data_IF_400885289507
#
_entry.id   IF_400885289507
#
_cell.length_a   1.000
_cell.length_b   1.000
_cell.length_c   1.000
_cell.angle_alpha   90.00
_cell.angle_beta   90.00
_cell.angle_gamma   90.00
#
_symmetry.space_group_name_H-M   'P 1'
#
loop_
_entity.id
_entity.type
_entity.pdbx_description
1 polymer ?
#
# COMPACT_ATOMS: atom_id res chain seq x y z
N UNK A 1 17.25 -20.53 8.65
CA UNK A 1 17.29 -19.28 8.61
C UNK A 1 15.00 -19.15 8.07
N UNK A 2 14.62 -18.60 8.89
CA UNK A 2 13.11 -18.26 8.71
C UNK A 2 13.23 -17.34 7.64
N UNK A 3 12.21 -17.74 7.00
CA UNK A 3 11.63 -16.43 5.79
C UNK A 3 10.64 -15.18 6.02
N UNK A 4 11.15 -14.16 5.85
CA UNK A 4 10.56 -12.97 6.18
C UNK A 4 10.44 -12.35 5.42
N UNK A 5 9.25 -11.66 4.96
CA UNK A 5 8.65 -10.97 4.05
C UNK A 5 7.61 -9.80 5.05
N UNK A 6 7.72 -7.99 4.49
CA UNK A 6 6.61 -7.10 5.16
C UNK A 6 5.77 -7.18 4.27
N UNK A 7 4.30 -6.95 4.52
CA UNK A 7 3.39 -7.18 4.05
C UNK A 7 1.96 -6.44 4.18
N UNK A 8 2.43 -5.11 5.17
CA UNK A 8 1.75 -4.09 5.70
C UNK A 8 3.77 -3.03 5.97
N UNK A 9 3.31 -2.04 5.01
CA UNK A 9 4.71 -1.01 4.76
C UNK A 9 4.05 -0.33 4.29
N UNK A 10 4.68 1.24 4.81
CA UNK A 10 3.93 2.41 4.06
C UNK A 10 5.51 3.30 3.79
N UNK A 11 5.74 3.43 2.98
CA UNK A 11 6.66 4.64 2.27
C UNK A 11 6.68 5.80 2.14
N UNK A 12 7.32 6.82 1.75
CA UNK A 12 7.26 8.18 1.49
C UNK A 12 5.84 8.76 0.78
N UNK A 13 5.39 7.92 -0.31
CA UNK A 13 3.55 8.31 -0.66
C UNK A 13 2.53 8.05 0.67
N UNK A 14 2.85 7.44 1.86
CA UNK A 14 2.11 7.62 3.14
C UNK A 14 2.34 9.34 3.81
N UNK A 15 2.19 10.10 2.65
CA UNK A 15 2.46 11.83 3.09
C UNK A 15 2.41 11.83 4.25
N UNK A 16 1.74 11.89 4.77
CA UNK A 16 1.18 12.34 6.53
C UNK A 16 2.26 11.67 7.22
N UNK A 17 2.81 10.50 7.07
CA UNK A 17 3.60 9.32 8.06
C UNK A 17 4.30 8.65 7.81
N UNK A 18 4.18 7.63 6.37
CA UNK A 18 5.78 7.12 5.69
C UNK A 18 6.75 8.06 5.35
N UNK A 19 7.49 7.17 6.28
CA UNK A 19 9.27 7.56 6.42
C UNK A 19 10.10 7.40 5.74
N UNK A 20 9.83 6.17 4.93
CA UNK A 20 10.88 5.21 4.24
C UNK A 20 10.83 5.56 2.65
N UNK A 21 11.92 6.40 2.57
CA UNK A 21 12.38 6.10 0.96
C UNK A 21 12.16 5.00 0.32
N UNK A 22 11.90 5.03 -1.12
CA UNK A 22 11.42 3.63 -1.76
C UNK A 22 12.87 3.02 -1.74
N UNK A 23 13.77 3.59 -2.54
CA UNK A 23 15.18 3.17 -2.91
C UNK A 23 16.20 2.57 -1.70
N UNK A 24 16.03 3.07 -0.27
CA UNK A 24 16.82 2.82 0.57
C UNK A 24 15.84 1.79 1.02
N UNK A 25 14.41 1.84 0.73
CA UNK A 25 14.08 0.34 1.63
C UNK A 25 14.66 -0.94 0.73
N UNK A 26 14.40 -0.99 -0.52
CA UNK A 26 14.58 -1.50 -1.65
C UNK A 26 15.98 -2.76 -1.38
N UNK A 27 17.00 -1.49 -1.60
CA UNK A 27 18.12 -1.84 -1.08
C UNK A 27 18.22 -2.36 -0.20
N UNK A 28 17.66 -2.25 1.41
CA UNK A 28 17.88 -3.20 2.66
C UNK A 28 16.98 -4.43 2.40
N UNK A 29 16.15 -4.26 1.83
CA UNK A 29 15.05 -5.74 1.34
C UNK A 29 16.22 -6.95 0.38
N UNK A 30 16.85 -6.20 -0.27
CA UNK A 30 17.87 -6.90 -1.43
C UNK A 30 18.60 -7.42 0.01
N UNK A 31 19.69 -6.10 0.44
CA UNK A 31 20.68 -6.91 1.32
C UNK A 31 20.42 -7.91 2.36
N UNK A 32 19.10 -7.83 2.98
CA UNK A 32 18.30 -8.55 4.00
C UNK A 32 18.19 -9.91 2.96
N UNK A 33 18.24 -10.10 1.71
CA UNK A 33 17.60 -11.38 1.29
C UNK A 33 16.46 -11.22 1.06
N UNK A 34 15.56 -10.68 1.57
CA UNK A 34 14.03 -11.01 1.70
C UNK A 34 13.06 -11.40 -0.01
N UNK A 35 12.81 -12.20 -0.16
CA UNK A 35 12.64 -12.63 -1.48
C UNK A 35 11.00 -11.52 -2.28
N UNK A 36 10.45 -11.06 -1.43
CA UNK A 36 9.19 -10.06 -1.55
C UNK A 36 9.28 -9.07 -0.67
N UNK A 37 9.01 -8.11 -0.56
CA UNK A 37 8.12 -6.20 -0.19
C UNK A 37 7.33 -6.15 -0.41
N UNK A 38 6.10 -5.73 0.19
CA UNK A 38 4.92 -4.86 -0.06
C UNK A 38 4.71 -3.80 0.16
N UNK A 39 4.15 -2.76 -0.61
CA UNK A 39 3.36 -1.22 -0.52
C UNK A 39 2.40 -1.49 -0.04
N UNK A 40 1.63 -0.78 0.99
CA UNK A 40 0.48 -0.40 1.31
C UNK A 40 0.28 0.41 1.61
N UNK A 41 0.14 1.80 0.80
CA UNK A 41 0.14 3.54 1.44
C UNK A 41 -1.02 3.36 2.40
N UNK A 42 -1.55 4.64 2.78
CA UNK A 42 -2.59 5.01 2.99
C UNK A 42 -3.12 5.41 2.00
N UNK A 43 -4.20 4.62 2.25
CA UNK A 43 -5.81 5.49 1.31
C UNK A 43 -5.33 5.67 -0.16
N UNK A 44 -4.02 5.31 -0.66
CA UNK A 44 -3.62 5.67 -1.97
C UNK A 44 -2.69 4.72 -2.42
N UNK A 45 -2.32 5.17 -3.84
CA UNK A 45 -1.78 4.07 -4.70
C UNK A 45 -0.63 4.13 -5.44
N UNK A 46 -0.13 5.71 -5.09
CA UNK A 46 0.48 6.80 -5.87
C UNK A 46 2.08 6.19 -5.91
N UNK A 47 2.48 5.29 -5.04
CA UNK A 47 3.94 4.92 -5.19
C UNK A 47 3.90 3.77 -5.88
N UNK A 48 2.50 2.81 -6.50
CA UNK A 48 2.66 1.18 -6.76
C UNK A 48 3.89 0.99 -8.19
N UNK A 49 3.50 1.68 -9.18
CA UNK A 49 4.47 2.00 -10.12
C UNK A 49 5.79 1.97 -10.11
N UNK A 50 6.66 2.81 -9.38
CA UNK A 50 7.76 3.36 -9.29
C UNK A 50 8.30 2.20 -8.12
N UNK A 51 7.53 1.66 -7.16
CA UNK A 51 8.02 1.00 -6.21
C UNK A 51 8.15 -0.54 -7.16
N UNK A 52 7.13 -0.95 -8.42
CA UNK A 52 7.26 -2.35 -8.56
C UNK A 52 8.35 -2.33 -9.43
N UNK A 53 8.71 -0.83 -9.93
CA UNK A 53 9.67 -0.93 -11.37
C UNK A 53 10.83 -1.10 -10.63
N UNK A 54 11.47 -0.05 -9.07
CA UNK A 54 12.70 -0.50 -8.24
C UNK A 54 12.78 -1.35 -7.78
N UNK A 55 11.66 -2.82 -7.32
CA UNK A 55 12.10 -3.59 -6.90
C UNK A 55 12.65 -4.46 -7.49
N UNK A 56 11.88 -4.68 -8.77
CA UNK A 56 12.41 -5.75 -9.79
C UNK A 56 14.09 -5.16 -10.44
N UNK A 57 14.23 -4.33 -9.75
CA UNK A 57 15.48 -4.09 -10.63
C UNK A 57 16.45 -4.77 -9.76
N UNK A 58 16.11 -4.60 -8.18
CA UNK A 58 16.66 -5.62 -7.54
C UNK A 58 16.67 -6.91 -7.03
N UNK A 59 15.81 -7.52 -8.00
CA UNK A 59 15.78 -9.04 -7.67
C UNK A 59 14.46 -9.41 -6.62
N UNK A 60 13.70 -7.95 -5.93
CA UNK A 60 12.71 -8.35 -5.07
C UNK A 60 11.78 -8.22 -5.51
N UNK A 61 10.99 -9.11 -5.52
CA UNK A 61 9.44 -9.27 -5.95
C UNK A 61 8.63 -8.58 -5.44
N UNK A 62 7.90 -7.39 -6.24
CA UNK A 62 7.14 -6.64 -5.78
C UNK A 62 5.48 -7.37 -5.17
N UNK A 63 5.04 -6.51 -4.26
CA UNK A 63 3.50 -7.10 -3.80
C UNK A 63 2.50 -5.84 -3.44
N UNK A 64 1.62 -5.42 -4.77
CA UNK A 64 1.06 -4.38 -4.49
C UNK A 64 -0.36 -4.25 -3.37
N UNK A 65 -0.47 -3.52 -2.90
CA UNK A 65 -1.39 -2.97 -1.96
C UNK A 65 -1.80 -1.56 -1.46
N UNK A 66 -2.93 -1.49 -0.42
CA UNK A 66 -3.16 -0.24 -0.25
C UNK A 66 -3.76 -0.64 1.46
N UNK A 67 -3.25 0.30 2.27
CA UNK A 67 -4.35 0.23 3.72
C UNK A 67 -5.56 0.86 3.01
N UNK A 68 -6.67 0.50 2.93
CA UNK A 68 -7.63 1.51 2.81
C UNK A 68 -8.65 1.72 4.44
N UNK A 69 -8.89 3.10 4.28
CA UNK A 69 -9.71 3.36 5.39
C UNK A 69 -11.25 2.84 5.02
N UNK A 70 -11.79 2.39 5.94
CA UNK A 70 -13.36 1.59 5.94
C UNK A 70 -14.08 2.51 6.81
N UNK A 71 -15.27 3.05 6.60
CA UNK A 71 -16.42 3.84 6.80
C UNK A 71 -17.17 2.95 7.64
N UNK A 72 -17.57 3.44 8.82
CA UNK A 72 -18.26 2.63 10.15
C UNK A 72 -19.50 1.74 9.80
N UNK A 73 -20.39 3.01 8.18
CA UNK A 73 -21.04 2.69 7.45
C UNK A 73 -21.05 2.63 6.29
N UNK A 74 -22.28 2.99 5.83
CA UNK A 74 -22.07 3.52 4.07
C UNK A 74 -21.14 4.39 3.92
N UNK A 75 -20.27 5.02 2.80
CA UNK A 75 -19.01 5.72 2.55
C UNK A 75 -19.77 6.83 1.99
N UNK A 76 -21.08 6.75 1.86
CA UNK A 76 -22.01 7.78 1.58
C UNK A 76 -22.32 9.07 2.02
N UNK A 77 -22.33 8.16 3.63
CA UNK A 77 -22.71 8.58 4.78
C UNK A 77 -21.44 9.96 5.12
N UNK A 78 -22.07 11.27 5.28
CA UNK A 78 -20.67 12.59 5.71
C UNK A 78 -21.37 11.98 7.25
N UNK A 79 -20.70 11.35 8.25
CA UNK A 79 -21.03 11.56 9.46
C UNK A 79 -19.50 11.36 10.39
N UNK A 80 -18.94 11.89 11.47
CA UNK A 80 -18.07 11.86 12.26
C UNK A 80 -17.42 13.28 12.52
N UNK A 81 -16.06 12.99 13.16
CA UNK A 81 -15.22 14.36 13.33
C UNK A 81 -14.53 14.35 11.95
N UNK A 82 -14.38 15.18 11.64
CA UNK A 82 -13.07 15.35 10.68
C UNK A 82 -11.63 14.82 11.42
N UNK A 83 -10.91 13.85 10.66
CA UNK A 83 -9.84 13.38 11.38
C UNK A 83 -10.31 12.05 12.04
N UNK A 84 -11.35 11.44 12.54
CA UNK A 84 -11.54 10.62 12.74
C UNK A 84 -11.69 9.61 11.69
N UNK A 85 -10.76 8.86 11.15
CA UNK A 85 -10.46 7.74 10.45
C UNK A 85 -11.04 6.95 10.68
N UNK A 86 -12.01 6.51 9.85
CA UNK A 86 -12.61 4.94 9.48
C UNK A 86 -11.44 4.12 9.73
N UNK A 87 -11.63 2.82 10.40
CA UNK A 87 -11.07 1.84 10.62
C UNK A 87 -10.03 1.20 9.10
N UNK A 88 -8.92 1.09 9.46
CA UNK A 88 -7.66 0.54 8.72
C UNK A 88 -8.09 -0.80 8.30
N UNK A 89 -8.12 -0.73 6.77
CA UNK A 89 -8.02 -2.49 6.14
C UNK A 89 -6.88 -2.60 5.43
N UNK A 90 -6.19 -3.41 5.48
CA UNK A 90 -4.94 -3.98 4.58
C UNK A 90 -5.28 -4.15 3.33
N UNK A 91 -5.22 -4.13 2.30
CA UNK A 91 -5.61 -5.22 0.91
C UNK A 91 -4.37 -5.43 0.01
N UNK A 92 -3.89 -6.82 -0.41
CA UNK A 92 -2.83 -6.67 -1.07
C UNK A 92 -3.58 -7.25 -2.94
N UNK A 93 -2.95 -7.08 -3.82
CA UNK A 93 -2.96 -7.73 -4.85
C UNK A 93 -2.37 -9.43 -5.17
N UNK A 94 -3.42 -9.66 -5.21
CA UNK A 94 -2.88 -11.48 -5.64
C UNK A 94 -2.36 -11.61 -6.91
N UNK A 95 -3.29 -10.97 -7.67
CA UNK A 95 -3.57 -11.46 -9.48
C UNK A 95 -3.63 -9.84 -10.18
N UNK A 96 -3.37 -9.69 -11.53
CA UNK A 96 -3.30 -8.55 -12.45
C UNK A 96 -5.37 -8.14 -12.11
N UNK A 97 -6.02 -8.99 -11.76
CA UNK A 97 -7.32 -8.54 -11.56
C UNK A 97 -7.48 -7.80 -10.13
N UNK A 98 -7.10 -8.56 -9.29
CA UNK A 98 -6.79 -7.86 -8.00
C UNK A 98 -6.14 -6.26 -8.13
N UNK A 99 -5.09 -6.51 -8.58
CA UNK A 99 -4.60 -4.92 -9.08
C UNK A 99 -6.19 -3.62 -10.03
N UNK A 100 -6.79 -4.32 -11.00
CA UNK A 100 -7.28 -3.54 -11.23
C UNK A 100 -8.52 -3.01 -10.55
N UNK A 101 -8.95 -4.28 -9.40
CA UNK A 101 -10.14 -4.06 -8.41
C UNK A 101 -9.59 -2.78 -7.19
N UNK A 102 -7.67 -3.27 -6.82
CA UNK A 102 -7.73 -1.74 -6.18
C UNK A 102 -7.55 -0.59 -6.59
N UNK A 103 -7.28 -0.52 -7.74
CA UNK A 103 -7.21 0.91 -8.59
C UNK A 103 -8.54 1.66 -8.26
N UNK A 104 -9.40 0.67 -8.90
CA UNK A 104 -11.15 1.11 -8.53
C UNK A 104 -11.90 1.27 -7.63
N UNK A 105 -11.09 0.55 -6.68
CA UNK A 105 -11.67 0.44 -4.41
C UNK A 105 -11.05 2.15 -4.26
N UNK A 106 -9.67 1.80 -4.63
CA UNK A 106 -9.15 3.24 -3.94
C UNK A 106 -9.32 4.79 -4.53
N UNK A 107 -10.05 4.51 -6.02
CA UNK A 107 -10.44 5.69 -6.70
C UNK A 107 -11.88 6.07 -7.01
N UNK A 108 -12.83 5.26 -5.95
CA UNK A 108 -13.95 5.37 -5.39
C UNK A 108 -14.40 5.81 -4.08
N UNK A 109 -13.23 5.71 -2.90
CA UNK A 109 -12.66 5.88 -1.70
C UNK A 109 -12.52 7.74 -2.20
N UNK A 110 -11.64 8.09 -3.05
CA UNK A 110 -11.28 9.37 -3.64
C UNK A 110 -12.94 10.07 -3.71
N UNK A 111 -13.21 9.56 -4.38
CA UNK A 111 -14.66 10.58 -5.22
C UNK A 111 -16.08 10.42 -4.77
N UNK A 112 -16.43 9.47 -4.01
CA UNK A 112 -17.29 8.96 -3.28
C UNK A 112 -17.62 8.90 -1.55
N UNK A 113 -16.42 9.00 -1.05
CA UNK A 113 -16.19 8.50 0.55
C UNK A 113 -15.59 6.92 0.68
#
# INVERSE_FOLDING_TARGET
MSEFVHLHLHTEYSLLDGACRIDELLDQAARLKMPAVAVTEHGNMFSSVIFHDHARQRGVKPILGCEVYMAPGSRHIKSGNPGETANHLVLLAETNEGYHNLIKLVSAGYTEG
#
